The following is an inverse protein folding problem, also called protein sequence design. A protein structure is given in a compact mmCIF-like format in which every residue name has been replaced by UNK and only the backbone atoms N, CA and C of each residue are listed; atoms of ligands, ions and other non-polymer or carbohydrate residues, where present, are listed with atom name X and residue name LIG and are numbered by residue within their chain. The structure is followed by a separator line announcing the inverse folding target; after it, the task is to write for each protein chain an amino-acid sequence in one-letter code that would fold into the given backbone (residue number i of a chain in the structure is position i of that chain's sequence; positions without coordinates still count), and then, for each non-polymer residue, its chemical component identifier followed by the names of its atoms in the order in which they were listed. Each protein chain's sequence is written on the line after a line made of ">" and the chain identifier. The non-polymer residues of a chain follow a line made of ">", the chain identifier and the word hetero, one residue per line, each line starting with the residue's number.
data_IF_623897138440
#
_entry.id   IF_623897138440
#
_cell.length_a   1.000
_cell.length_b   1.000
_cell.length_c   1.000
_cell.angle_alpha   90.00
_cell.angle_beta   90.00
_cell.angle_gamma   90.00
#
_symmetry.space_group_name_H-M   'P 1'
#
loop_
_entity.id
_entity.type
_entity.pdbx_description
1 polymer ?
#
# COMPACT_ATOMS: atom_id res chain seq x y z
N UNK A 1 25.41 2.00 9.91
CA UNK A 1 27.01 3.47 9.14
C UNK A 1 25.63 4.22 8.74
N UNK A 2 25.43 5.55 9.71
CA UNK A 2 24.51 6.48 9.09
C UNK A 2 24.66 7.35 7.96
N UNK A 3 26.39 7.15 7.37
CA UNK A 3 27.06 7.69 6.23
C UNK A 3 26.07 7.47 4.98
N UNK A 4 25.42 7.02 4.50
CA UNK A 4 25.17 6.69 3.48
C UNK A 4 23.28 6.18 3.20
N UNK A 5 23.03 7.69 3.59
CA UNK A 5 21.56 8.08 3.54
C UNK A 5 20.72 7.91 2.06
N UNK A 6 21.52 7.81 1.28
CA UNK A 6 20.93 6.86 -0.25
C UNK A 6 20.51 5.88 0.09
N UNK A 7 21.56 4.70 0.45
CA UNK A 7 21.06 3.59 1.09
C UNK A 7 19.95 3.32 1.83
N UNK A 8 19.47 4.44 2.75
CA UNK A 8 17.89 4.54 3.38
C UNK A 8 16.92 5.15 2.79
N UNK A 9 17.26 5.86 1.66
CA UNK A 9 16.20 6.03 1.32
C UNK A 9 15.78 5.09 0.14
N UNK A 10 16.84 4.46 -0.60
CA UNK A 10 16.49 2.98 -1.70
C UNK A 10 15.92 2.26 -0.74
N UNK A 11 16.31 1.86 0.32
CA UNK A 11 15.05 0.95 1.29
C UNK A 11 14.01 1.17 1.65
N UNK A 12 13.51 2.63 1.86
CA UNK A 12 12.43 2.82 2.11
C UNK A 12 11.49 2.65 1.28
N UNK A 13 12.26 3.40 -0.19
CA UNK A 13 11.16 3.19 -1.61
C UNK A 13 10.97 1.74 -2.16
N UNK A 14 12.20 0.83 -1.93
CA UNK A 14 11.98 -0.99 -2.17
C UNK A 14 10.56 -1.02 -1.19
N UNK A 15 10.53 -0.37 0.08
CA UNK A 15 9.59 -1.16 1.03
C UNK A 15 8.43 -0.67 0.33
N UNK A 16 8.42 0.70 -0.06
CA UNK A 16 6.80 1.00 -0.50
C UNK A 16 6.38 0.83 -1.59
N UNK A 17 7.64 0.03 -2.49
CA UNK A 17 6.62 -0.35 -3.68
C UNK A 17 6.27 -1.87 -3.61
N UNK A 18 7.12 -2.58 -2.41
CA UNK A 18 6.21 -4.25 -2.02
C UNK A 18 6.23 -4.58 -3.38
N UNK A 19 6.99 -4.84 -4.07
CA UNK A 19 7.00 -5.57 -5.32
C UNK A 19 5.81 -7.40 -5.00
N UNK A 20 5.90 -8.08 -4.06
CA UNK A 20 5.75 -9.50 -4.10
C UNK A 20 4.14 -9.16 -3.57
N UNK A 21 3.00 -7.37 -3.30
CA UNK A 21 2.19 -7.24 -3.11
C UNK A 21 1.91 -8.13 -1.47
N UNK A 22 2.41 -7.94 -0.67
CA UNK A 22 2.40 -8.60 0.54
C UNK A 22 1.35 -8.66 1.47
N UNK A 23 1.39 -6.73 1.34
CA UNK A 23 0.49 -5.89 1.96
C UNK A 23 1.28 -5.83 3.25
N UNK A 24 2.49 -5.73 3.70
CA UNK A 24 3.11 -6.15 5.03
C UNK A 24 3.78 -4.90 4.81
N UNK A 25 4.06 -4.13 6.34
CA UNK A 25 5.14 -2.96 6.07
C UNK A 25 6.48 -3.64 6.05
N UNK A 26 7.27 -2.10 5.80
CA UNK A 26 8.51 -2.78 5.88
C UNK A 26 9.41 -1.69 7.02
N UNK A 27 10.56 -3.02 7.64
CA UNK A 27 11.11 -1.99 8.94
C UNK A 27 12.53 -1.71 8.38
N UNK A 28 12.60 0.04 8.44
CA UNK A 28 14.43 0.06 8.94
C UNK A 28 14.93 0.56 10.32
N UNK A 29 15.88 -0.25 10.65
CA UNK A 29 16.58 -0.62 11.53
C UNK A 29 17.84 -0.07 11.96
N UNK A 30 17.88 0.96 12.74
CA UNK A 30 19.54 1.55 12.66
C UNK A 30 19.63 1.32 14.10
N UNK A 31 20.52 0.67 14.54
CA UNK A 31 20.96 0.52 16.28
C UNK A 31 21.40 -0.86 16.41
N UNK A 32 20.89 -1.85 15.27
CA UNK A 32 21.26 -3.08 15.66
C UNK A 32 22.15 -3.77 14.29
N UNK A 33 23.36 -4.86 14.87
CA UNK A 33 24.08 -5.51 14.01
C UNK A 33 22.70 -7.00 13.36
N UNK A 34 23.61 -7.46 12.18
CA UNK A 34 22.74 -9.06 12.03
C UNK A 34 22.28 -9.75 12.93
N UNK A 35 23.37 -10.09 13.99
CA UNK A 35 22.85 -11.04 15.16
C UNK A 35 21.70 -10.87 15.89
N UNK A 36 21.74 -9.61 15.87
CA UNK A 36 20.68 -8.87 17.00
C UNK A 36 21.17 -8.21 17.80
N UNK A 37 22.23 -7.96 18.00
CA UNK A 37 22.86 -7.36 19.30
C UNK A 37 22.73 -5.85 19.01
N UNK A 38 22.76 -4.85 20.17
CA UNK A 38 22.48 -3.59 20.15
C UNK A 38 24.20 -2.98 19.62
N UNK A 39 24.38 -2.37 18.69
CA UNK A 39 25.36 -1.52 18.28
C UNK A 39 26.10 -0.37 19.25
N UNK A 40 25.26 0.01 20.06
CA UNK A 40 25.65 0.82 20.98
C UNK A 40 25.28 2.47 20.09
N UNK A 41 24.80 2.82 19.43
CA UNK A 41 23.73 3.51 19.18
C UNK A 41 23.22 4.38 19.95
N UNK A 42 23.51 5.91 19.78
CA UNK A 42 22.49 6.66 20.47
C UNK A 42 21.68 7.49 19.62
N UNK A 43 20.76 7.77 19.61
CA UNK A 43 19.48 8.30 18.89
C UNK A 43 19.08 9.84 19.79
N UNK A 44 19.60 10.75 19.04
CA UNK A 44 19.49 12.26 19.36
C UNK A 44 18.56 12.54 18.20
N UNK A 45 17.43 13.58 18.81
CA UNK A 45 16.81 14.04 17.91
C UNK A 45 17.21 14.88 16.45
N UNK A 46 18.62 15.32 16.25
CA UNK A 46 18.83 15.44 14.76
C UNK A 46 18.97 14.52 14.23
N UNK A 47 19.27 12.73 14.31
CA UNK A 47 19.07 11.58 13.76
C UNK A 47 17.64 11.19 13.75
N UNK A 48 16.85 11.31 14.38
CA UNK A 48 15.16 11.34 14.71
C UNK A 48 14.90 11.98 13.15
N UNK A 49 14.90 13.54 13.16
CA UNK A 49 14.56 14.57 12.30
C UNK A 49 15.75 14.39 10.77
N UNK A 50 16.27 14.22 10.83
CA UNK A 50 16.96 13.48 9.58
C UNK A 50 16.28 12.22 8.82
N UNK A 51 15.82 11.08 9.64
CA UNK A 51 15.47 9.71 9.14
C UNK A 51 13.55 10.11 8.73
N UNK A 52 13.10 11.04 9.68
CA UNK A 52 11.56 11.34 9.45
C UNK A 52 11.92 12.49 8.02
N UNK A 53 12.86 13.17 7.70
CA UNK A 53 12.72 14.14 6.67
C UNK A 53 13.05 13.88 5.41
N UNK A 54 13.44 12.27 5.68
CA UNK A 54 13.28 11.74 4.04
C UNK A 54 11.90 11.52 3.20
N UNK A 55 10.81 11.38 4.15
CA UNK A 55 9.61 11.47 3.93
C UNK A 55 9.36 12.92 2.86
N UNK A 56 9.58 13.85 2.98
CA UNK A 56 9.32 14.97 2.30
C UNK A 56 10.73 16.11 1.87
N UNK A 57 11.94 15.54 1.86
CA UNK A 57 12.86 16.36 1.39
C UNK A 57 12.55 15.85 -0.74
N UNK A 58 11.76 15.72 -1.18
CA UNK A 58 11.21 15.52 -2.10
C UNK A 58 11.80 14.43 -3.11
N UNK A 59 13.07 13.63 -2.58
CA UNK A 59 13.83 12.65 -3.41
C UNK A 59 13.04 11.52 -3.32
N UNK A 60 11.95 11.26 -2.73
CA UNK A 60 10.81 9.88 -2.64
C UNK A 60 9.71 10.06 -3.41
N UNK A 61 9.39 9.88 -4.70
CA UNK A 61 8.18 10.41 -5.28
C UNK A 61 7.28 9.26 -5.98
N UNK A 62 5.70 8.74 -5.49
CA UNK A 62 5.49 9.88 -4.36
C UNK A 62 5.76 9.17 -3.03
N UNK A 63 5.15 10.33 -2.32
CA UNK A 63 5.43 10.68 -0.72
C UNK A 63 5.54 9.25 -0.36
N UNK A 64 6.40 8.69 0.19
CA UNK A 64 6.35 7.29 1.22
C UNK A 64 5.13 7.38 2.56
N UNK A 65 4.35 6.17 3.26
CA UNK A 65 3.89 6.67 4.19
C UNK A 65 4.80 5.96 5.06
N UNK A 66 5.20 7.04 5.77
CA UNK A 66 6.05 5.99 7.47
C UNK A 66 6.02 7.08 8.38
N UNK A 67 6.31 5.82 9.69
CA UNK A 67 6.80 6.50 10.73
C UNK A 67 8.04 6.93 11.48
N UNK A 68 8.65 7.00 12.27
CA UNK A 68 9.92 6.95 12.62
C UNK A 68 9.83 6.99 14.34
N UNK A 69 10.06 5.88 14.68
CA UNK A 69 10.19 5.76 16.34
C UNK A 69 11.55 5.49 17.12
N UNK A 70 11.51 5.91 18.15
CA UNK A 70 13.29 5.55 18.96
C UNK A 70 12.51 4.40 19.64
N UNK A 71 12.90 3.26 20.62
CA UNK A 71 13.51 2.76 21.42
C UNK A 71 14.64 2.62 22.24
N UNK A 72 14.60 3.18 23.55
CA UNK A 72 15.37 2.65 24.39
C UNK A 72 16.20 1.67 25.17
N UNK A 73 17.27 1.16 25.08
CA UNK A 73 18.12 0.30 25.94
C UNK A 73 19.14 0.36 26.66
N UNK A 74 19.83 0.18 27.68
CA UNK A 74 20.48 -0.01 28.87
C UNK A 74 21.72 -0.36 27.42
N UNK A 75 22.52 -1.10 26.75
CA UNK A 75 23.38 -1.43 25.95
C UNK A 75 23.14 -0.33 24.62
N UNK A 76 22.09 0.28 23.96
CA UNK A 76 22.19 1.33 22.57
C UNK A 76 20.72 1.57 22.78
N UNK A 77 20.38 2.70 21.71
CA UNK A 77 19.38 2.98 21.32
C UNK A 77 18.89 2.51 19.81
N UNK A 78 17.57 1.76 19.72
CA UNK A 78 17.25 1.47 18.13
C UNK A 78 16.29 3.00 17.55
N UNK A 79 16.50 3.38 16.58
CA UNK A 79 15.88 3.75 15.91
C UNK A 79 14.88 3.01 14.49
N UNK A 80 14.20 2.86 14.53
CA UNK A 80 13.17 1.91 13.77
C UNK A 80 12.28 3.15 12.84
N UNK A 81 12.38 3.05 11.78
CA UNK A 81 11.93 3.71 10.27
C UNK A 81 10.78 2.39 9.63
N UNK A 82 9.11 2.35 9.50
CA UNK A 82 7.94 1.77 9.73
C UNK A 82 7.56 2.30 8.47
N UNK A 83 7.73 1.55 7.21
CA UNK A 83 7.08 1.68 5.71
C UNK A 83 6.12 1.47 5.28
N UNK A 84 4.79 1.76 5.29
CA UNK A 84 4.04 1.27 4.39
C UNK A 84 3.73 0.81 3.06
N UNK A 85 3.32 -0.14 2.48
CA UNK A 85 3.17 -0.37 0.96
C UNK A 85 2.07 0.89 0.63
N UNK A 86 2.98 1.11 -0.36
CA UNK A 86 2.17 2.28 -1.27
C UNK A 86 0.58 1.83 -2.02
N UNK A 87 0.01 3.00 -2.08
CA UNK A 87 -1.63 2.50 -2.84
C UNK A 87 -1.42 3.22 -4.41
N UNK A 88 -0.38 4.16 -4.72
CA UNK A 88 0.13 4.76 -5.70
C UNK A 88 1.16 4.36 -6.26
N UNK A 89 1.48 2.79 -6.54
CA UNK A 89 3.21 2.37 -7.01
C UNK A 89 3.13 2.98 -8.57
N UNK A 90 4.44 2.98 -9.27
CA UNK A 90 5.65 3.28 -8.67
C UNK A 90 6.06 4.04 -7.86
N UNK A 91 6.58 3.90 -6.50
CA UNK A 91 7.34 4.55 -5.37
C UNK A 91 8.77 4.95 -6.47
N UNK A 92 9.27 6.23 -6.57
CA UNK A 92 10.50 6.21 -7.34
C UNK A 92 11.37 7.25 -6.25
N UNK A 93 12.87 6.56 -5.92
CA UNK A 93 13.64 7.60 -5.28
C UNK A 93 15.03 8.08 -6.29
N UNK A 94 14.80 9.70 -6.42
CA UNK A 94 15.23 10.43 -7.89
C UNK A 94 15.37 9.55 -9.05
N UNK A 95 14.13 9.14 -9.61
CA UNK A 95 13.84 9.11 -10.51
C UNK A 95 13.66 7.57 -10.50
N UNK A 96 14.13 6.44 -9.64
CA UNK A 96 14.69 5.45 -10.19
C UNK A 96 13.84 4.41 -9.47
N UNK A 97 13.36 3.01 -9.54
CA UNK A 97 12.23 2.49 -9.16
C UNK A 97 13.40 1.77 -7.86
N UNK A 98 13.21 1.39 -6.60
CA UNK A 98 13.73 0.46 -6.08
C UNK A 98 12.80 -1.07 -5.55
N UNK A 99 13.11 -1.98 -5.57
CA UNK A 99 12.03 -3.23 -5.12
C UNK A 99 13.05 -3.73 -4.25
N UNK A 100 12.50 -5.04 -3.58
CA UNK A 100 13.11 -6.12 -2.55
C UNK A 100 12.91 -7.54 -3.27
N UNK A 101 14.38 -7.77 -3.20
CA UNK A 101 14.05 -9.46 -3.97
C UNK A 101 14.89 -10.10 -2.49
N UNK A 102 13.74 -10.90 -1.88
CA UNK A 102 14.50 -11.05 -0.25
C UNK A 102 14.78 -10.38 0.25
N UNK A 103 16.48 -10.36 0.74
CA UNK A 103 16.58 -9.72 1.46
C UNK A 103 17.46 -8.62 1.07
N UNK A 104 17.71 -8.68 0.06
CA UNK A 104 18.40 -7.81 -1.35
C UNK A 104 17.35 -6.55 -1.76
N UNK A 105 17.86 -5.42 -1.69
CA UNK A 105 17.26 -4.34 -2.41
C UNK A 105 17.56 -4.04 -3.78
N UNK A 106 17.41 -3.93 -4.59
CA UNK A 106 17.88 -3.83 -6.49
C UNK A 106 16.65 -2.74 -6.75
N UNK A 107 17.58 -2.34 -8.34
CA UNK A 107 16.86 -1.66 -9.12
C UNK A 107 15.35 -2.15 -10.30
N UNK A 108 14.25 -1.94 -9.97
CA UNK A 108 13.09 -2.46 -10.55
C UNK A 108 13.99 -2.89 -12.25
N UNK A 109 13.44 -3.69 -12.95
CA UNK A 109 13.30 -3.87 -14.21
C UNK A 109 12.18 -3.47 -14.93
N UNK A 110 12.31 -3.30 -16.36
CA UNK A 110 11.17 -2.51 -17.11
C UNK A 110 9.79 -3.66 -16.44
N UNK A 111 9.90 -4.90 -16.49
CA UNK A 111 8.51 -6.01 -15.77
C UNK A 111 7.96 -5.66 -14.88
N UNK A 112 8.68 -5.52 -14.12
CA UNK A 112 8.31 -4.74 -12.69
C UNK A 112 7.92 -3.43 -12.28
N UNK A 113 8.49 -2.62 -12.73
CA UNK A 113 7.91 -1.13 -12.78
C UNK A 113 6.62 -1.40 -13.57
N UNK A 114 6.44 -2.60 -14.96
CA UNK A 114 4.96 -2.56 -15.32
C UNK A 114 3.90 -3.20 -14.64
N UNK A 115 4.63 -4.00 -14.19
CA UNK A 115 3.97 -4.75 -12.84
C UNK A 115 2.99 -3.77 -11.79
N UNK A 116 4.10 -2.98 -11.17
CA UNK A 116 3.97 -2.20 -10.03
C UNK A 116 2.87 -0.72 -10.31
N UNK A 117 2.95 -0.64 -12.24
CA UNK A 117 2.33 0.69 -13.06
C UNK A 117 0.59 -0.10 -13.21
N UNK A 118 0.49 -1.29 -13.42
CA UNK A 118 -0.46 -2.09 -13.63
C UNK A 118 -1.19 -1.89 -11.90
N UNK A 119 -0.77 -2.41 -11.52
CA UNK A 119 -1.52 -2.11 -9.96
C UNK A 119 -1.44 -1.15 -9.11
N UNK A 120 -0.91 0.02 -9.69
CA UNK A 120 -1.53 1.34 -9.38
C UNK A 120 -3.02 1.89 -10.11
N UNK A 121 -2.98 1.25 -11.75
CA UNK A 121 -4.32 1.11 -12.48
C UNK A 121 -5.61 0.59 -12.01
N UNK A 122 -5.16 -0.93 -11.01
CA UNK A 122 -6.10 -1.34 -10.68
C UNK A 122 -6.66 -0.42 -9.48
N UNK A 123 -6.04 0.13 -8.47
CA UNK A 123 -6.15 1.21 -7.23
C UNK A 123 -6.90 2.50 -8.13
N UNK A 124 -6.38 2.74 -8.87
CA UNK A 124 -7.47 3.88 -9.69
C UNK A 124 -8.33 3.99 -10.32
N UNK A 125 -9.16 2.93 -10.14
CA UNK A 125 -10.81 2.61 -10.85
C UNK A 125 -11.20 3.54 -10.18
N UNK A 126 -12.27 3.91 -11.25
CA UNK A 126 -13.12 5.49 -10.87
C UNK A 126 -13.58 5.26 -9.33
N UNK A 127 -13.99 6.62 -8.66
CA UNK A 127 -14.55 6.66 -7.71
C UNK A 127 -15.88 5.67 -7.38
N UNK A 128 -16.59 5.68 -8.62
CA UNK A 128 -17.51 4.50 -8.83
C UNK A 128 -17.59 3.33 -8.63
N UNK A 129 -16.15 2.85 -8.82
CA UNK A 129 -15.91 1.17 -8.86
C UNK A 129 -15.25 0.97 -7.70
N UNK A 130 -15.07 1.79 -6.67
CA UNK A 130 -14.55 1.99 -5.54
C UNK A 130 -15.48 1.36 -4.68
N UNK A 131 -14.73 0.24 -3.30
CA UNK A 131 -15.79 -0.20 -2.82
C UNK A 131 -16.03 0.54 -1.42
N UNK A 132 -16.97 1.02 -0.97
CA UNK A 132 -17.06 1.56 0.22
C UNK A 132 -17.44 1.18 1.81
N UNK A 133 -15.86 0.68 2.06
CA UNK A 133 -15.34 -0.20 3.26
C UNK A 133 -16.58 0.26 4.45
N UNK A 134 -17.32 -0.91 5.16
CA UNK A 134 -18.24 -0.30 6.53
C UNK A 134 -19.61 0.14 5.89
N UNK A 135 -19.55 0.23 4.68
CA UNK A 135 -21.02 0.23 3.82
C UNK A 135 -21.97 -1.51 3.79
N UNK A 136 -22.84 -1.43 4.21
CA UNK A 136 -23.67 -2.41 4.13
C UNK A 136 -24.67 -2.44 2.84
N UNK A 137 -24.75 -3.31 2.28
CA UNK A 137 -26.38 -3.64 1.51
C UNK A 137 -27.47 -2.70 1.93
N UNK A 138 -27.83 -2.73 3.49
CA UNK A 138 -28.90 -2.48 4.20
C UNK A 138 -28.66 -0.38 3.80
N UNK A 139 -27.61 0.01 3.30
CA UNK A 139 -27.27 1.30 3.05
C UNK A 139 -27.72 1.99 1.42
N UNK A 140 -28.24 0.69 0.79
CA UNK A 140 -28.21 0.82 -0.71
C UNK A 140 -30.19 1.04 -0.87
N UNK A 141 -30.75 2.30 -1.42
CA UNK A 141 -31.95 1.33 -1.84
C UNK A 141 -32.49 0.30 -2.80
N UNK A 142 -32.43 -0.81 -2.41
CA UNK A 142 -32.71 -2.13 -2.72
C UNK A 142 -33.53 -1.88 -3.46
N UNK A 143 -34.56 -1.27 -3.13
CA UNK A 143 -35.83 -1.30 -3.97
C UNK A 143 -36.00 -0.33 -5.55
N UNK A 144 -35.15 1.01 -5.22
CA UNK A 144 -34.76 1.97 -6.69
C UNK A 144 -33.49 0.56 -7.93
N UNK A 145 -33.00 0.10 -6.61
CA UNK A 145 -32.31 -0.74 -7.18
C UNK A 145 -32.53 -1.93 -8.43
N UNK A 146 -33.67 -2.68 -7.82
CA UNK A 146 -34.75 -3.81 -8.32
C UNK A 146 -35.35 -3.09 -9.18
N UNK A 147 -35.94 -2.04 -8.92
CA UNK A 147 -37.30 -1.54 -10.12
C UNK A 147 -36.92 -0.51 -10.86
N UNK A 148 -35.95 0.03 -10.98
CA UNK A 148 -35.22 0.93 -11.74
C UNK A 148 -34.63 0.85 -12.48
N UNK A 149 -33.04 0.18 -11.41
CA UNK A 149 -31.47 0.10 -12.44
C UNK A 149 -31.16 -1.32 -12.75
N UNK A 150 -31.19 -2.42 -12.16
CA UNK A 150 -31.89 -3.39 -12.58
C UNK A 150 -32.23 -3.69 -14.33
N UNK A 151 -33.33 -3.26 -13.96
CA UNK A 151 -34.12 -3.58 -15.70
C UNK A 151 -33.47 -2.53 -16.53
N UNK A 152 -32.86 -1.57 -16.16
CA UNK A 152 -32.15 -0.65 -17.02
C UNK A 152 -30.75 -1.17 -17.85
N UNK A 153 -30.35 -2.29 -16.92
CA UNK A 153 -28.88 -2.64 -17.40
C UNK A 153 -28.51 -4.04 -17.55
N UNK A 154 -29.68 -4.76 -17.36
CA UNK A 154 -30.08 -6.31 -17.47
C UNK A 154 -31.32 -6.54 -18.33
N UNK A 155 -31.26 -7.59 -19.18
CA UNK A 155 -32.57 -7.70 -19.92
C UNK A 155 -33.93 -8.58 -18.77
N UNK A 156 -35.00 -8.23 -19.58
CA UNK A 156 -35.96 -8.93 -18.61
C UNK A 156 -36.37 -10.21 -18.46
N UNK A 157 -35.41 -10.83 -19.71
CA UNK A 157 -35.26 -12.55 -19.75
C UNK A 157 -34.61 -13.07 -18.58
N UNK A 158 -33.27 -12.25 -18.62
CA UNK A 158 -32.28 -12.91 -17.61
C UNK A 158 -32.69 -12.67 -16.11
N UNK A 159 -33.29 -11.35 -15.92
CA UNK A 159 -33.49 -10.85 -14.62
C UNK A 159 -35.39 -11.94 -14.14
N UNK A 160 -35.50 -12.33 -15.18
CA UNK A 160 -36.45 -13.50 -14.87
C UNK A 160 -35.96 -15.22 -14.34
N UNK A 161 -35.41 -15.28 -14.94
CA UNK A 161 -34.16 -16.61 -15.20
C UNK A 161 -33.13 -16.48 -14.03
N UNK A 162 -32.82 -15.28 -13.34
CA UNK A 162 -32.01 -15.11 -12.14
C UNK A 162 -32.29 -15.29 -10.77
N UNK A 163 -31.64 -16.82 -10.36
CA UNK A 163 -31.91 -17.36 -9.22
C UNK A 163 -30.97 -16.79 -8.06
N UNK A 164 -30.20 -16.30 -8.61
CA UNK A 164 -28.70 -15.77 -7.71
C UNK A 164 -29.51 -14.61 -6.85
N UNK A 165 -28.69 -14.85 -5.30
CA UNK A 165 -28.92 -13.80 -4.06
C UNK A 165 -28.89 -12.48 -4.46
N UNK A 166 -29.68 -11.31 -3.93
CA UNK A 166 -28.84 -9.80 -4.24
C UNK A 166 -27.56 -9.60 -4.09
N UNK A 167 -27.07 -9.82 -3.14
CA UNK A 167 -25.15 -9.95 -3.57
C UNK A 167 -24.79 -10.23 -4.59
N UNK A 168 -24.81 -11.21 -4.98
CA UNK A 168 -23.97 -12.04 -6.49
C UNK A 168 -24.95 -11.31 -7.47
N UNK A 169 -26.14 -10.99 -7.46
CA UNK A 169 -26.65 -10.22 -8.38
C UNK A 169 -26.09 -8.65 -8.66
N UNK A 170 -25.93 -7.89 -7.67
CA UNK A 170 -25.37 -6.70 -7.42
C UNK A 170 -24.03 -7.05 -8.05
N UNK A 171 -23.31 -8.17 -7.68
CA UNK A 171 -21.72 -8.09 -7.79
C UNK A 171 -21.42 -8.36 -9.34
N UNK A 172 -22.37 -8.81 -10.15
CA UNK A 172 -22.59 -8.93 -11.84
C UNK A 172 -22.90 -7.59 -12.68
N UNK A 173 -23.33 -6.53 -11.56
CA UNK A 173 -23.29 -5.04 -12.34
C UNK A 173 -22.43 -4.60 -11.86
N UNK A 174 -21.66 -5.01 -11.03
CA UNK A 174 -20.43 -4.08 -9.77
C UNK A 174 -20.66 -3.10 -9.21
N UNK A 175 -21.83 -3.74 -8.39
CA UNK A 175 -22.79 -2.27 -7.37
C UNK A 175 -22.38 -3.37 -5.93
N UNK A 176 -21.48 -4.55 -5.85
CA UNK A 176 -21.11 -5.13 -4.83
C UNK A 176 -19.59 -5.70 -4.99
N UNK A 177 -18.40 -5.30 -4.07
CA UNK A 177 -17.60 -6.36 -3.74
C UNK A 177 -17.29 -7.35 -3.42
N UNK A 178 -17.62 -8.60 -3.39
CA UNK A 178 -17.55 -10.21 -3.24
C UNK A 178 -16.03 -9.95 -2.02
N UNK A 179 -15.12 -9.62 -2.16
CA UNK A 179 -13.94 -9.35 -1.69
C UNK A 179 -13.67 -8.83 -0.37
N UNK A 180 -14.66 -7.23 -0.58
CA UNK A 180 -14.92 -7.06 0.65
C UNK A 180 -16.31 -6.86 1.41
N UNK A 181 -17.42 -7.71 0.69
CA UNK A 181 -18.56 -7.47 1.16
C UNK A 181 -19.51 -6.85 1.47
N UNK A 182 -19.18 -5.62 0.54
CA UNK A 182 -19.26 -4.07 0.32
C UNK A 182 -19.96 -3.97 -0.72
N UNK A 183 -20.76 -2.95 -0.84
CA UNK A 183 -21.61 -1.83 -1.91
C UNK A 183 -19.92 -0.83 -2.35
#
# INVERSE_FOLDING_TARGET
>A
STGNMDKFCEAICAFANDLPDSRKKGYLILGAYDNGKLSGLKVDDALLKKIAAIRSDGNILPLPVMSVEKFEFPEGDLLVAEVSPSLIPPVRYRGRVFVRIGPRRDIASEVEERILTERRMAYMATFDATPCIGSTIDDLDVEAIKTSYLPSVVSSEELAADQRDLKEQLASVRLFDRKFDCP
#
